data_IF_666275098387
#
_entry.id   IF_666275098387
#
_cell.length_a   1.000
_cell.length_b   1.000
_cell.length_c   1.000
_cell.angle_alpha   90.00
_cell.angle_beta   90.00
_cell.angle_gamma   90.00
#
_symmetry.space_group_name_H-M   'P 1'
#
loop_
_entity.id
_entity.type
_entity.pdbx_description
1 polymer ?
#
# COMPACT_ATOMS: atom_id res chain seq x y z
N UNK A 1 10.15 -20.02 -24.97
CA UNK A 1 9.26 -20.78 -25.60
C UNK A 1 8.87 -20.23 -27.08
N UNK A 2 8.72 -19.07 -27.39
CA UNK A 2 8.65 -18.50 -28.71
C UNK A 2 9.57 -19.07 -29.61
N UNK A 3 10.78 -18.54 -29.31
CA UNK A 3 12.43 -18.82 -30.04
C UNK A 3 12.44 -20.78 -30.53
N UNK A 4 11.76 -21.74 -29.17
CA UNK A 4 11.51 -22.88 -29.87
C UNK A 4 10.63 -23.38 -30.42
N UNK A 5 9.48 -23.00 -30.47
CA UNK A 5 8.09 -22.98 -30.99
C UNK A 5 8.70 -22.62 -32.72
N UNK A 6 9.46 -21.17 -32.74
CA UNK A 6 9.89 -20.94 -33.94
C UNK A 6 10.95 -21.81 -35.02
N UNK A 7 11.56 -22.53 -33.97
CA UNK A 7 13.30 -23.15 -34.51
C UNK A 7 12.26 -24.67 -34.50
N UNK A 8 11.21 -25.57 -34.06
CA UNK A 8 10.99 -26.85 -34.00
C UNK A 8 9.63 -26.88 -34.68
N UNK A 9 8.66 -26.37 -33.47
CA UNK A 9 6.97 -26.80 -34.13
C UNK A 9 6.15 -26.66 -32.84
N UNK A 10 5.13 -26.05 -33.66
CA UNK A 10 4.00 -25.43 -32.47
C UNK A 10 3.62 -26.40 -31.15
N UNK A 11 3.66 -27.60 -31.15
CA UNK A 11 3.53 -28.64 -30.07
C UNK A 11 5.13 -28.72 -29.35
N UNK A 12 5.85 -27.89 -29.71
CA UNK A 12 6.81 -28.02 -28.38
C UNK A 12 6.55 -26.63 -27.40
N UNK A 13 5.53 -25.65 -27.51
CA UNK A 13 4.64 -25.39 -26.94
C UNK A 13 4.14 -26.09 -25.25
N UNK A 14 3.69 -27.09 -25.41
CA UNK A 14 3.11 -28.04 -24.98
C UNK A 14 4.16 -28.55 -23.64
N UNK A 15 5.38 -29.37 -24.75
CA UNK A 15 5.88 -29.50 -23.46
C UNK A 15 6.33 -28.26 -22.31
N UNK A 16 6.75 -26.98 -22.41
CA UNK A 16 6.92 -25.92 -21.61
C UNK A 16 5.66 -25.75 -20.93
N UNK A 17 4.38 -26.06 -20.96
CA UNK A 17 3.53 -25.41 -20.50
C UNK A 17 3.19 -26.85 -19.44
N UNK A 18 2.91 -28.48 -19.97
CA UNK A 18 2.99 -29.06 -18.86
C UNK A 18 4.17 -29.44 -18.11
N UNK A 19 5.54 -28.89 -18.76
CA UNK A 19 6.50 -29.00 -17.51
C UNK A 19 6.40 -28.13 -16.66
N UNK A 20 5.50 -26.81 -17.03
CA UNK A 20 5.72 -25.63 -15.71
C UNK A 20 4.61 -25.68 -15.23
N UNK A 21 3.71 -26.41 -15.22
CA UNK A 21 2.56 -26.99 -14.64
C UNK A 21 2.53 -27.80 -13.42
N UNK A 22 3.15 -29.06 -13.93
CA UNK A 22 4.04 -30.20 -13.16
C UNK A 22 4.77 -29.31 -12.22
N UNK A 23 5.88 -29.14 -12.80
CA UNK A 23 7.22 -28.87 -11.63
C UNK A 23 6.58 -27.94 -10.87
N UNK A 24 5.73 -26.30 -11.56
CA UNK A 24 5.16 -25.26 -10.51
C UNK A 24 4.57 -26.04 -9.62
N UNK A 25 3.72 -26.66 -9.87
CA UNK A 25 2.24 -27.49 -8.73
C UNK A 25 3.17 -28.09 -7.89
N UNK A 26 4.04 -29.01 -7.89
CA UNK A 26 4.72 -29.65 -7.19
C UNK A 26 5.85 -29.34 -6.32
N UNK A 27 6.84 -28.12 -6.84
CA UNK A 27 7.75 -27.94 -6.00
C UNK A 27 6.90 -27.08 -5.11
N UNK A 28 5.70 -25.94 -5.29
CA UNK A 28 5.68 -25.27 -4.76
C UNK A 28 4.44 -25.98 -3.60
N UNK A 29 4.20 -27.06 -4.11
CA UNK A 29 3.39 -27.78 -2.65
C UNK A 29 4.61 -28.49 -1.50
N UNK A 30 5.28 -29.09 -2.12
CA UNK A 30 6.65 -29.78 -1.19
C UNK A 30 7.23 -28.29 -0.87
N UNK A 31 7.36 -27.07 -1.20
CA UNK A 31 8.14 -26.40 -0.16
C UNK A 31 6.87 -25.60 0.82
N UNK A 32 5.85 -25.42 0.52
CA UNK A 32 4.65 -25.32 1.42
C UNK A 32 5.05 -26.03 2.17
N UNK A 33 4.51 -27.34 2.12
CA UNK A 33 4.76 -28.71 3.21
C UNK A 33 6.00 -28.42 4.19
N UNK A 34 7.06 -28.13 3.87
CA UNK A 34 8.17 -28.18 4.13
C UNK A 34 8.23 -26.75 5.17
N UNK A 35 7.99 -25.86 4.42
CA UNK A 35 8.00 -24.61 4.91
C UNK A 35 7.13 -24.73 6.53
N UNK A 36 5.98 -25.31 6.52
CA UNK A 36 4.98 -24.89 7.41
C UNK A 36 5.18 -26.07 7.90
N UNK A 37 5.53 -27.26 8.20
CA UNK A 37 6.54 -28.36 9.12
C UNK A 37 7.13 -27.47 10.00
N UNK A 38 8.51 -26.59 9.21
CA UNK A 38 9.95 -26.02 9.85
C UNK A 38 9.11 -25.59 10.71
N UNK A 39 8.37 -24.22 10.47
CA UNK A 39 7.61 -23.16 11.02
C UNK A 39 6.63 -23.41 12.07
N UNK A 40 6.07 -24.54 11.80
CA UNK A 40 5.22 -25.47 12.87
C UNK A 40 6.60 -25.88 14.38
N UNK A 41 7.39 -26.80 13.81
CA UNK A 41 8.80 -27.09 14.68
C UNK A 41 9.40 -25.95 15.69
N UNK A 42 9.94 -24.70 14.52
CA UNK A 42 10.27 -23.91 15.04
C UNK A 42 9.36 -22.84 16.65
N UNK A 43 8.07 -22.78 15.79
CA UNK A 43 7.01 -21.89 16.75
C UNK A 43 6.69 -22.95 18.36
N UNK A 44 6.36 -24.44 18.29
CA UNK A 44 6.95 -25.32 19.46
C UNK A 44 7.64 -24.86 20.26
N UNK A 45 8.98 -25.33 19.64
CA UNK A 45 10.41 -24.63 20.57
C UNK A 45 10.81 -23.18 21.24
N UNK A 46 10.09 -22.11 19.93
CA UNK A 46 9.81 -20.90 20.48
C UNK A 46 8.77 -20.79 21.63
N UNK A 47 7.67 -21.46 21.70
CA UNK A 47 6.66 -20.83 22.23
C UNK A 47 7.15 -22.09 23.99
N UNK A 48 8.34 -22.90 23.81
CA UNK A 48 8.94 -23.90 24.88
C UNK A 48 10.39 -22.94 25.38
N UNK A 49 11.02 -22.13 24.75
CA UNK A 49 11.37 -21.36 24.92
C UNK A 49 11.60 -19.92 25.73
N UNK A 50 11.54 -19.42 26.90
CA UNK A 50 12.15 -18.53 27.79
C UNK A 50 11.63 -16.94 27.19
N UNK A 51 10.87 -16.90 26.71
CA UNK A 51 10.59 -15.36 25.71
C UNK A 51 9.13 -15.15 26.08
N UNK A 52 8.52 -16.43 26.19
CA UNK A 52 7.17 -16.37 26.69
C UNK A 52 6.90 -15.74 28.11
N UNK A 53 7.38 -14.56 28.16
CA UNK A 53 6.65 -14.21 29.45
C UNK A 53 4.94 -13.88 29.39
N UNK A 54 4.51 -15.06 29.67
CA UNK A 54 2.86 -15.00 30.16
C UNK A 54 2.77 -13.59 30.97
N UNK A 55 1.93 -12.88 29.60
CA UNK A 55 1.84 -11.36 30.39
C UNK A 55 0.90 -12.45 31.04
N UNK A 56 0.97 -11.77 32.17
CA UNK A 56 0.38 -12.43 33.53
C UNK A 56 -1.34 -11.72 33.30
N UNK A 57 -2.12 -12.80 33.37
CA UNK A 57 -3.67 -12.06 33.38
C UNK A 57 -3.90 -11.27 34.03
N UNK A 58 -3.03 -10.71 35.07
CA UNK A 58 -3.18 -9.52 35.84
C UNK A 58 -3.07 -7.72 34.83
N UNK A 59 -3.27 -7.95 34.21
CA UNK A 59 -4.65 -6.86 33.89
C UNK A 59 -5.81 -6.54 34.73
N UNK A 60 -5.60 -5.71 35.90
CA UNK A 60 -6.37 -5.53 36.70
C UNK A 60 -7.75 -5.27 36.14
N UNK A 61 -8.81 -6.55 35.92
CA UNK A 61 -10.00 -5.96 35.33
C UNK A 61 -10.25 -4.82 34.97
N UNK A 62 -10.54 -4.19 33.54
CA UNK A 62 -10.24 -2.86 33.22
C UNK A 62 -11.42 -2.48 34.57
N UNK A 63 -11.40 -1.90 35.35
CA UNK A 63 -12.58 -1.16 36.11
C UNK A 63 -13.35 -0.38 35.18
N UNK A 64 -14.38 -0.75 35.18
CA UNK A 64 -15.71 -0.12 34.10
C UNK A 64 -15.57 1.26 35.04
N UNK A 65 -14.72 2.17 34.37
CA UNK A 65 -14.42 3.41 34.60
C UNK A 65 -16.48 3.82 34.47
N UNK A 66 -17.51 4.28 35.41
CA UNK A 66 -18.25 4.60 35.14
C UNK A 66 -18.72 5.61 33.91
N UNK A 67 -19.08 5.49 32.56
CA UNK A 67 -19.07 6.28 31.42
C UNK A 67 -19.14 7.19 31.93
N UNK A 68 -18.52 8.35 31.95
CA UNK A 68 -18.19 9.71 32.01
C UNK A 68 -19.76 10.39 31.96
N UNK A 69 -20.31 11.08 32.53
CA UNK A 69 -21.59 11.88 32.30
C UNK A 69 -21.68 12.39 31.09
N UNK A 70 -22.45 11.78 29.80
CA UNK A 70 -22.11 12.34 28.59
C UNK A 70 -23.15 13.64 28.65
N UNK A 71 -22.40 14.88 27.64
CA UNK A 71 -22.85 16.35 27.55
C UNK A 71 -24.45 15.53 26.76
N UNK A 72 -25.49 16.49 26.69
CA UNK A 72 -26.80 16.39 26.11
C UNK A 72 -26.31 16.52 24.44
N UNK A 73 -25.25 17.28 24.13
CA UNK A 73 -24.75 17.57 22.71
C UNK A 73 -23.83 16.22 22.26
N UNK A 74 -23.86 15.85 23.27
CA UNK A 74 -22.62 13.95 22.86
C UNK A 74 -23.76 12.98 22.32
N UNK A 75 -25.11 12.97 22.83
CA UNK A 75 -26.08 11.72 22.72
C UNK A 75 -26.70 12.22 21.52
N UNK A 76 -27.17 13.69 20.93
CA UNK A 76 -27.46 13.76 19.86
C UNK A 76 -26.12 13.75 19.10
N UNK A 77 -24.93 13.63 18.99
CA UNK A 77 -24.06 13.43 18.37
C UNK A 77 -24.24 11.90 17.94
N UNK A 78 -23.96 11.09 18.97
CA UNK A 78 -24.65 9.78 18.61
C UNK A 78 -25.44 9.21 17.46
N UNK A 79 -26.39 9.92 17.62
CA UNK A 79 -27.88 9.67 17.23
C UNK A 79 -27.56 10.23 15.44
N UNK A 80 -26.39 11.35 14.99
CA UNK A 80 -26.56 11.91 13.83
C UNK A 80 -24.97 11.09 13.19
N UNK A 81 -24.26 10.52 13.95
CA UNK A 81 -22.97 10.04 13.33
C UNK A 81 -23.21 9.15 11.97
N UNK A 82 -24.27 8.78 11.77
CA UNK A 82 -24.86 8.17 10.68
C UNK A 82 -25.08 8.81 9.25
N UNK A 83 -25.51 9.70 9.47
CA UNK A 83 -25.85 11.15 8.66
C UNK A 83 -23.95 11.31 7.97
N UNK A 84 -23.31 11.73 9.33
CA UNK A 84 -22.08 11.90 9.03
C UNK A 84 -21.01 11.05 8.34
N UNK A 85 -21.60 9.98 8.58
CA UNK A 85 -20.49 8.79 7.69
C UNK A 85 -21.59 9.28 5.87
N UNK A 86 -22.18 9.02 5.88
CA UNK A 86 -23.46 9.15 4.54
C UNK A 86 -22.79 10.68 3.85
N UNK A 87 -22.42 11.42 4.20
CA UNK A 87 -22.11 12.30 4.07
C UNK A 87 -20.88 12.31 3.29
N UNK A 88 -19.77 11.56 4.26
CA UNK A 88 -18.24 11.43 3.57
C UNK A 88 -18.85 10.19 2.04
N UNK A 89 -19.70 8.97 2.50
CA UNK A 89 -19.82 7.84 1.49
C UNK A 89 -20.21 8.51 0.25
N UNK A 90 -20.93 9.59 0.17
CA UNK A 90 -21.86 10.52 -1.19
C UNK A 90 -20.62 11.10 -1.60
N UNK A 91 -19.40 12.22 -0.78
CA UNK A 91 -18.74 12.97 -1.31
C UNK A 91 -17.44 11.81 -2.05
N UNK A 92 -17.45 10.69 -1.23
CA UNK A 92 -16.35 9.70 -2.00
C UNK A 92 -16.69 9.25 -3.19
N UNK A 93 -18.22 8.89 -3.24
CA UNK A 93 -18.87 8.35 -4.70
C UNK A 93 -18.87 9.58 -5.60
N UNK A 94 -18.66 10.72 -5.39
CA UNK A 94 -18.82 12.14 -6.17
C UNK A 94 -17.18 11.81 -6.88
N UNK A 95 -16.48 11.82 -5.91
CA UNK A 95 -15.05 11.41 -6.46
C UNK A 95 -14.42 10.52 -7.49
N UNK A 96 -15.53 9.46 -7.41
CA UNK A 96 -14.85 7.89 -8.40
C UNK A 96 -15.64 8.37 -9.87
N UNK A 97 -15.95 9.57 -9.59
CA UNK A 97 -16.83 9.96 -11.26
C UNK A 97 -15.88 10.97 -11.88
N UNK A 98 -14.44 11.25 -10.82
CA UNK A 98 -13.73 12.19 -11.87
C UNK A 98 -12.72 11.16 -13.30
N UNK A 99 -13.04 12.09 -14.10
CA UNK A 99 -12.12 11.15 -15.00
C UNK A 99 -11.15 12.28 -15.81
N UNK A 100 -9.69 11.45 -16.72
CA UNK A 100 -9.25 12.31 -17.33
C UNK A 100 -10.17 13.09 -18.30
N UNK A 101 -10.99 12.40 -19.14
CA UNK A 101 -11.43 13.34 -20.18
C UNK A 101 -13.02 13.64 -19.88
N UNK A 102 -13.03 14.07 -19.23
CA UNK A 102 -14.00 15.12 -18.14
C UNK A 102 -15.03 16.39 -18.41
N UNK A 103 -15.61 16.57 -19.04
CA UNK A 103 -16.47 17.29 -19.07
C UNK A 103 -17.00 18.75 -18.15
N UNK A 104 -16.34 20.20 -18.17
CA UNK A 104 -16.05 21.41 -17.64
C UNK A 104 -17.64 21.44 -16.24
N UNK A 105 -18.49 21.07 -16.81
CA UNK A 105 -19.82 21.10 -16.14
C UNK A 105 -19.71 19.68 -14.80
N UNK A 106 -19.15 18.40 -15.09
CA UNK A 106 -18.59 17.45 -14.26
C UNK A 106 -17.80 17.60 -13.55
N UNK A 107 -16.49 18.32 -13.58
CA UNK A 107 -15.55 19.02 -12.95
C UNK A 107 -15.85 19.95 -12.00
N UNK A 108 -16.91 20.99 -12.29
CA UNK A 108 -17.58 21.66 -11.19
C UNK A 108 -18.27 21.31 -10.12
N UNK A 109 -19.08 20.17 -10.88
CA UNK A 109 -19.99 19.84 -9.85
C UNK A 109 -19.15 18.78 -8.84
N UNK A 110 -18.06 17.78 -9.40
CA UNK A 110 -16.96 16.85 -7.95
C UNK A 110 -16.53 18.19 -7.17
N UNK A 111 -16.12 19.26 -7.78
CA UNK A 111 -15.37 20.04 -7.56
C UNK A 111 -16.39 21.38 -5.70
N UNK A 112 -17.89 21.48 -6.54
CA UNK A 112 -18.61 21.83 -5.27
C UNK A 112 -19.04 20.96 -4.50
N UNK A 113 -19.07 19.65 -4.35
CA UNK A 113 -19.66 18.26 -3.77
C UNK A 113 -18.49 18.31 -2.77
N UNK A 114 -16.74 18.23 -3.19
CA UNK A 114 -15.87 18.16 -2.39
C UNK A 114 -15.78 19.27 -1.40
N UNK A 115 -15.95 20.54 -1.85
CA UNK A 115 -16.55 21.56 -0.94
C UNK A 115 -17.46 22.01 0.07
N UNK A 116 -18.39 21.00 -0.41
CA UNK A 116 -19.63 20.95 0.82
C UNK A 116 -19.46 19.87 1.23
N UNK A 117 -18.73 18.89 1.33
CA UNK A 117 -18.25 17.70 2.01
C UNK A 117 -17.35 18.23 3.10
N UNK A 118 -16.52 19.12 2.92
CA UNK A 118 -15.00 19.40 3.25
C UNK A 118 -15.98 20.38 4.70
N UNK A 119 -17.00 21.34 4.00
CA UNK A 119 -17.85 22.42 5.39
C UNK A 119 -18.66 21.58 5.86
N UNK A 120 -19.05 20.42 5.68
CA UNK A 120 -19.85 19.78 6.42
C UNK A 120 -19.22 19.17 7.50
N UNK A 121 -18.08 18.78 7.18
CA UNK A 121 -17.58 17.86 8.13
C UNK A 121 -16.65 18.73 9.18
N UNK A 122 -16.36 19.88 8.42
CA UNK A 122 -15.42 21.20 10.05
C UNK A 122 -16.81 21.38 10.73
N UNK A 123 -18.19 21.64 10.27
CA UNK A 123 -19.07 21.97 11.18
C UNK A 123 -19.10 20.43 12.62
N UNK A 124 -19.93 19.73 11.68
CA UNK A 124 -19.22 18.05 12.20
C UNK A 124 -17.85 18.36 13.60
N UNK A 125 -16.93 18.77 13.09
CA UNK A 125 -15.45 18.79 14.03
C UNK A 125 -15.76 19.65 15.07
N UNK A 126 -16.49 21.24 14.63
CA UNK A 126 -16.44 22.20 15.68
C UNK A 126 -17.71 21.86 17.32
N UNK A 127 -18.90 21.23 16.23
CA UNK A 127 -20.00 20.29 17.15
C UNK A 127 -19.44 19.47 17.76
N UNK A 128 -18.09 18.74 17.57
CA UNK A 128 -17.84 17.68 18.39
C UNK A 128 -17.18 18.72 19.75
N UNK A 129 -15.92 19.14 19.52
CA UNK A 129 -14.99 20.25 19.56
C UNK A 129 -15.94 21.21 20.61
N UNK A 130 -17.22 21.60 20.31
CA UNK A 130 -17.87 22.17 21.29
C UNK A 130 -18.75 21.23 22.60
N UNK A 131 -19.25 20.51 22.25
CA UNK A 131 -19.72 19.23 23.12
C UNK A 131 -18.93 18.49 24.21
N UNK A 132 -17.31 18.29 23.86
CA UNK A 132 -16.36 17.94 24.68
C UNK A 132 -15.35 18.51 24.29
N UNK A 133 -14.94 19.39 25.01
CA UNK A 133 -13.44 20.50 24.98
C UNK A 133 -12.33 19.87 26.03
N UNK A 134 -12.79 19.03 26.87
CA UNK A 134 -12.05 18.87 27.73
C UNK A 134 -11.55 17.28 27.43
N UNK A 135 -12.44 16.66 26.81
CA UNK A 135 -12.20 14.90 26.73
C UNK A 135 -11.62 14.92 24.86
N UNK A 136 -12.06 15.96 24.22
CA UNK A 136 -11.46 15.96 22.61
C UNK A 136 -10.36 15.71 22.44
N UNK A 137 -9.12 15.73 22.86
CA UNK A 137 -7.96 15.35 22.85
C UNK A 137 -7.43 14.24 23.32
N UNK A 138 -7.82 13.55 24.26
CA UNK A 138 -8.10 11.78 24.86
C UNK A 138 -8.41 10.86 23.81
N UNK A 139 -9.33 11.33 22.66
CA UNK A 139 -9.89 10.08 21.81
C UNK A 139 -8.52 9.96 20.02
N UNK A 140 -7.79 9.27 20.38
CA UNK A 140 -6.72 9.18 18.91
C UNK A 140 -8.19 9.26 16.98
N UNK A 141 -9.20 9.07 17.84
CA UNK A 141 -9.79 9.60 16.80
C UNK A 141 -10.50 10.53 15.97
N UNK A 142 -10.98 11.22 17.61
CA UNK A 142 -11.22 12.65 17.46
C UNK A 142 -9.84 13.31 16.87
N UNK A 143 -8.65 13.14 17.60
CA UNK A 143 -7.66 13.86 16.97
C UNK A 143 -6.97 13.86 15.63
N UNK A 144 -7.40 12.18 15.22
CA UNK A 144 -7.19 12.08 13.81
C UNK A 144 -8.40 12.61 12.89
N UNK A 145 -9.42 12.40 12.82
CA UNK A 145 -10.68 13.65 12.54
C UNK A 145 -10.09 14.77 12.25
N UNK A 146 -9.83 15.85 13.41
CA UNK A 146 -9.76 16.77 13.65
C UNK A 146 -8.68 17.02 12.36
N UNK A 147 -7.43 16.47 12.57
CA UNK A 147 -6.45 16.36 11.64
C UNK A 147 -6.88 16.26 9.84
N UNK A 148 -7.87 15.44 9.60
CA UNK A 148 -8.10 15.07 8.60
C UNK A 148 -9.09 16.50 8.00
N UNK A 149 -9.96 17.11 9.30
CA UNK A 149 -10.41 18.21 9.00
C UNK A 149 -9.33 19.36 8.06
N UNK A 150 -8.75 19.59 9.38
CA UNK A 150 -7.45 20.74 9.03
C UNK A 150 -6.85 20.70 8.14
N UNK A 151 -6.26 19.58 7.76
CA UNK A 151 -5.38 19.22 6.53
C UNK A 151 -6.52 19.12 5.02
N UNK A 152 -7.92 19.28 5.05
CA UNK A 152 -8.67 18.94 3.97
C UNK A 152 -9.02 20.51 3.37
N UNK A 153 -9.58 21.33 4.37
CA UNK A 153 -9.32 22.57 4.50
C UNK A 153 -8.47 23.24 3.67
N UNK A 154 -7.26 23.17 4.39
CA UNK A 154 -6.11 23.96 3.83
C UNK A 154 -6.02 23.55 2.61
N UNK A 155 -5.74 22.13 2.12
CA UNK A 155 -6.20 21.53 0.64
C UNK A 155 -7.12 22.38 -0.29
N UNK A 156 -7.59 22.90 0.03
CA UNK A 156 -9.35 23.32 -0.38
C UNK A 156 -9.04 25.12 -0.88
N UNK A 157 -7.85 25.71 -0.25
CA UNK A 157 -7.86 27.21 -0.24
C UNK A 157 -7.06 27.34 -2.08
N UNK A 158 -7.40 28.74 -2.63
CA UNK A 158 -7.45 28.63 -3.90
C UNK A 158 -5.80 28.28 -4.02
N UNK A 159 -4.72 29.22 -3.09
CA UNK A 159 -3.14 28.91 -3.72
C UNK A 159 -3.14 27.39 -4.01
N UNK A 160 -3.66 26.34 -3.06
CA UNK A 160 -2.58 25.07 -3.04
C UNK A 160 -4.15 24.51 -4.21
N UNK A 161 -5.34 24.63 -4.21
CA UNK A 161 -6.22 24.27 -5.00
C UNK A 161 -5.27 24.23 -6.56
N UNK A 162 -5.29 25.21 -6.87
CA UNK A 162 -4.75 25.29 -8.26
C UNK A 162 -3.11 24.98 -8.71
N UNK A 163 -2.97 24.49 -7.56
CA UNK A 163 -1.33 23.98 -7.67
C UNK A 163 -0.82 22.76 -8.48
N UNK A 164 -2.35 22.34 -9.59
CA UNK A 164 -1.88 21.17 -10.19
C UNK A 164 -1.14 19.62 -9.76
N UNK A 165 0.06 19.22 -10.05
CA UNK A 165 0.27 18.26 -9.56
C UNK A 165 -0.23 18.35 -8.03
N UNK A 166 0.50 19.43 -7.04
CA UNK A 166 0.73 18.82 -5.63
C UNK A 166 -0.79 19.05 -5.25
N UNK A 167 -1.93 19.42 -5.59
CA UNK A 167 -3.09 18.60 -5.25
C UNK A 167 -3.65 17.11 -5.54
N UNK A 168 -3.26 17.25 -6.85
CA UNK A 168 -3.26 15.58 -7.33
C UNK A 168 -2.73 14.82 -5.62
N UNK A 169 -1.66 15.03 -5.31
CA UNK A 169 -1.01 14.25 -4.39
C UNK A 169 -2.10 14.32 -2.74
N UNK A 170 -2.34 15.59 -2.83
CA UNK A 170 -2.86 15.82 -1.30
C UNK A 170 -4.55 15.39 -1.70
N UNK A 171 -4.95 14.98 -2.70
CA UNK A 171 -6.49 14.22 -2.72
C UNK A 171 -6.52 13.19 -1.83
N UNK A 172 -5.22 12.58 -1.53
CA UNK A 172 -5.06 10.97 -0.45
C UNK A 172 -5.55 11.64 0.43
N UNK A 173 -5.57 12.52 1.36
CA UNK A 173 -6.16 13.12 2.63
C UNK A 173 -7.69 12.97 2.58
N UNK A 174 -8.02 13.19 1.52
CA UNK A 174 -9.49 13.27 1.03
C UNK A 174 -10.32 12.34 1.64
N UNK A 175 -9.47 10.83 0.48
CA UNK A 175 -9.69 9.47 0.73
C UNK A 175 -9.59 9.16 1.76
N UNK A 176 -8.57 9.45 2.24
CA UNK A 176 -7.98 8.80 3.91
C UNK A 176 -9.45 8.70 5.00
N UNK A 177 -10.46 9.50 4.62
CA UNK A 177 -11.92 9.58 5.59
C UNK A 177 -12.58 8.80 5.02
N UNK A 178 -12.15 7.87 3.73
CA UNK A 178 -13.18 6.29 4.13
C UNK A 178 -12.95 5.71 5.24
N UNK A 179 -11.48 5.52 5.64
CA UNK A 179 -11.69 4.78 7.29
C UNK A 179 -12.55 4.76 8.34
N UNK A 180 -13.65 6.18 8.32
CA UNK A 180 -14.66 6.23 8.89
C UNK A 180 -15.68 5.66 8.77
N UNK A 181 -16.08 5.44 7.21
CA UNK A 181 -16.90 4.21 7.09
C UNK A 181 -16.23 2.75 6.95
N UNK A 182 -15.23 2.60 6.74
CA UNK A 182 -15.02 1.27 7.25
C UNK A 182 -15.14 1.08 8.95
N UNK A 183 -14.57 1.76 9.47
CA UNK A 183 -14.93 1.60 11.16
C UNK A 183 -16.41 1.81 11.31
N UNK A 184 -17.39 2.59 10.76
CA UNK A 184 -18.65 2.35 10.84
C UNK A 184 -20.03 1.40 10.42
N UNK A 185 -19.23 0.62 8.96
CA UNK A 185 -20.03 -0.42 8.79
C UNK A 185 -19.33 -1.70 9.81
N UNK A 186 -20.67 -2.29 10.56
CA UNK A 186 -20.39 -3.46 11.29
C UNK A 186 -19.02 -4.31 10.71
N UNK A 187 -17.76 -4.40 10.21
CA UNK A 187 -16.89 -5.12 10.55
C UNK A 187 -17.04 -5.73 11.74
N UNK A 188 -18.62 -6.14 12.36
CA UNK A 188 -18.49 -7.14 13.82
C UNK A 188 -18.66 -8.80 13.42
N UNK A 189 -18.35 -9.41 11.90
CA UNK A 189 -18.85 -10.24 11.80
C UNK A 189 -17.21 -10.74 11.26
N UNK A 190 -16.80 -12.03 10.77
CA UNK A 190 -15.80 -12.68 10.07
C UNK A 190 -14.65 -12.30 9.86
N UNK A 191 -14.73 -10.57 9.17
CA UNK A 191 -13.77 -10.25 8.95
C UNK A 191 -12.83 -9.20 9.60
N UNK A 192 -13.84 -8.79 10.77
CA UNK A 192 -13.33 -7.84 11.49
C UNK A 192 -12.81 -8.56 13.10
N UNK A 193 -12.90 -9.96 13.19
CA UNK A 193 -12.21 -10.90 14.17
C UNK A 193 -11.12 -11.82 13.23
N UNK A 194 -10.95 -11.82 11.85
CA UNK A 194 -10.10 -12.06 10.84
C UNK A 194 -8.66 -10.64 10.93
N UNK A 195 -9.36 -9.71 10.82
CA UNK A 195 -8.25 -8.69 10.70
C UNK A 195 -7.92 -8.43 12.33
N UNK A 196 -9.04 -8.27 13.42
CA UNK A 196 -8.22 -8.33 14.69
C UNK A 196 -6.92 -9.29 15.39
N UNK A 197 -7.11 -10.37 14.42
CA UNK A 197 -6.16 -11.61 14.68
C UNK A 197 -4.88 -11.11 13.94
N UNK A 198 -4.59 -10.94 12.59
CA UNK A 198 -3.90 -10.69 11.89
C UNK A 198 -3.42 -9.43 12.45
N UNK A 199 -3.98 -7.84 13.07
CA UNK A 199 -3.56 -6.74 13.47
C UNK A 199 -3.00 -6.84 14.81
N UNK A 200 -3.78 -8.31 15.66
CA UNK A 200 -3.21 -9.14 16.73
C UNK A 200 -1.92 -9.42 17.09
N UNK A 201 -0.88 -9.38 15.99
CA UNK A 201 0.30 -9.63 15.99
C UNK A 201 1.16 -8.53 15.03
N UNK A 202 0.30 -7.49 15.32
CA UNK A 202 1.25 -6.07 14.74
C UNK A 202 2.59 -6.09 14.45
N UNK A 203 2.73 -5.84 15.71
CA UNK A 203 4.56 -5.97 16.06
C UNK A 203 4.88 -6.92 15.26
N UNK A 204 4.70 -8.23 15.40
CA UNK A 204 5.82 -9.43 14.45
C UNK A 204 5.71 -9.44 12.59
N UNK A 205 4.14 -9.00 12.49
CA UNK A 205 4.25 -8.32 11.08
C UNK A 205 5.20 -6.86 10.77
N UNK A 206 5.36 -5.76 11.49
CA UNK A 206 6.11 -5.05 11.64
C UNK A 206 7.29 -5.20 11.73
N UNK A 207 8.05 -6.31 12.75
CA UNK A 207 9.27 -6.78 12.38
C UNK A 207 10.02 -7.45 11.64
N UNK A 208 8.75 -7.83 10.77
CA UNK A 208 9.27 -8.79 9.48
C UNK A 208 9.05 -7.84 8.22
N UNK A 209 8.83 -7.17 7.97
CA UNK A 209 8.40 -6.27 7.18
C UNK A 209 9.71 -4.99 7.26
N UNK A 210 9.76 -4.42 8.30
CA UNK A 210 11.27 -3.83 8.89
C UNK A 210 12.54 -4.73 8.44
N UNK A 211 12.39 -6.23 8.87
CA UNK A 211 13.54 -6.98 8.45
C UNK A 211 14.22 -7.22 6.77
N UNK A 212 12.73 -7.71 6.16
CA UNK A 212 12.17 -7.41 4.82
C UNK A 212 13.23 -6.11 3.94
N UNK A 213 12.79 -5.32 4.48
CA UNK A 213 12.76 -3.56 3.93
C UNK A 213 14.61 -3.79 4.03
N UNK A 214 15.01 -3.80 5.18
CA UNK A 214 16.30 -3.52 5.79
C UNK A 214 17.39 -4.68 4.83
N UNK A 215 17.01 -5.84 4.01
CA UNK A 215 17.90 -6.54 3.76
C UNK A 215 17.59 -6.17 2.12
N UNK A 216 16.93 -5.51 1.73
CA UNK A 216 16.04 -5.32 -0.08
C UNK A 216 16.72 -4.24 0.05
N UNK A 217 17.18 -2.90 1.36
CA UNK A 217 17.56 -2.42 1.16
C UNK A 217 19.29 -2.43 0.94
N UNK A 218 20.10 -3.10 1.49
CA UNK A 218 21.31 -3.90 1.52
C UNK A 218 21.90 -4.53 0.06
N UNK A 219 20.65 -5.21 -0.37
CA UNK A 219 21.04 -5.69 -1.81
C UNK A 219 21.04 -4.66 -2.69
N UNK A 220 19.92 -3.93 -2.51
CA UNK A 220 20.26 -2.06 -3.92
C UNK A 220 21.45 -1.83 -3.22
N UNK A 221 22.10 -1.46 -1.99
CA UNK A 221 22.90 -0.48 -2.61
C UNK A 221 24.42 -2.05 -3.02
N UNK A 222 24.34 -2.86 -2.87
CA UNK A 222 25.18 -3.82 -3.62
C UNK A 222 24.66 -3.46 -5.22
N UNK A 223 23.57 -3.84 -5.61
CA UNK A 223 23.03 -3.63 -6.79
C UNK A 223 23.68 -1.75 -7.44
N UNK A 224 23.73 -0.95 -6.81
CA UNK A 224 24.09 0.07 -7.16
C UNK A 224 25.84 0.16 -7.37
N UNK A 225 26.75 -0.73 -6.67
CA UNK A 225 28.08 -0.90 -6.44
C UNK A 225 28.48 -1.61 -7.95
N UNK A 226 27.70 -2.65 -7.99
CA UNK A 226 27.52 -4.00 -8.79
C UNK A 226 27.49 -3.61 -10.86
N UNK A 227 26.28 -2.90 -10.65
CA UNK A 227 25.52 -2.03 -11.65
C UNK A 227 25.24 -1.05 -12.37
N UNK A 228 25.79 -0.04 -11.36
CA UNK A 228 25.88 1.56 -11.94
C UNK A 228 26.36 1.49 -13.17
N UNK A 229 25.80 2.66 -13.62
CA UNK A 229 26.26 2.66 -15.57
C UNK A 229 26.19 1.53 -16.54
N UNK A 230 25.89 0.54 -15.83
CA UNK A 230 26.02 -0.75 -17.29
C UNK A 230 24.08 -0.32 -17.59
N UNK A 231 23.51 -0.05 -17.09
CA UNK A 231 21.55 0.56 -17.76
C UNK A 231 21.48 1.78 -18.00
N UNK A 232 21.05 2.33 -19.18
CA UNK A 232 20.73 3.16 -19.47
C UNK A 232 20.42 4.16 -18.23
N UNK A 233 19.82 4.65 -18.24
CA UNK A 233 19.45 6.26 -16.98
C UNK A 233 17.78 6.27 -17.60
N UNK A 234 17.42 6.08 -19.21
CA UNK A 234 16.65 6.42 -19.67
C UNK A 234 15.80 4.82 -19.21
N UNK A 235 15.65 4.17 -18.72
CA UNK A 235 15.15 3.25 -18.08
C UNK A 235 14.69 3.61 -16.99
N UNK A 236 13.10 2.97 -16.74
CA UNK A 236 12.77 3.09 -15.53
C UNK A 236 12.90 2.55 -14.18
N UNK A 237 13.89 1.79 -14.25
CA UNK A 237 14.85 0.53 -13.39
C UNK A 237 16.17 1.01 -13.78
N UNK A 238 17.02 2.11 -13.23
CA UNK A 238 18.47 1.98 -13.16
C UNK A 238 19.38 2.17 -12.22
N UNK A 239 20.12 1.25 -12.11
CA UNK A 239 20.86 0.37 -10.61
C UNK A 239 21.92 1.92 -10.60
N UNK A 240 21.62 2.84 -11.43
CA UNK A 240 22.33 4.61 -11.08
C UNK A 240 22.37 5.00 -9.65
N UNK A 241 21.28 5.18 -9.14
CA UNK A 241 21.30 5.51 -7.79
C UNK A 241 20.69 4.59 -6.71
N UNK A 242 20.63 5.06 -5.13
CA UNK A 242 19.82 3.95 -4.60
C UNK A 242 17.91 3.98 -4.66
N UNK A 243 17.73 5.17 -5.12
CA UNK A 243 16.26 4.99 -4.74
C UNK A 243 16.08 4.31 -6.42
N UNK A 244 16.29 4.21 -7.28
CA UNK A 244 16.17 3.41 -8.54
C UNK A 244 16.50 1.79 -8.00
N UNK A 245 17.74 1.87 -7.35
CA UNK A 245 17.98 0.42 -7.30
C UNK A 245 17.16 -0.07 -5.94
N UNK A 246 16.91 0.42 -5.02
CA UNK A 246 15.79 -0.24 -4.30
C UNK A 246 14.22 -0.45 -5.04
N UNK A 247 14.11 0.28 -6.12
CA UNK A 247 12.71 -0.03 -6.56
C UNK A 247 13.23 -0.97 -7.41
N UNK A 248 14.25 -1.08 -8.09
CA UNK A 248 14.51 -2.92 -8.94
C UNK A 248 14.63 -3.94 -7.98
N UNK A 249 15.24 -3.95 -6.75
CA UNK A 249 15.34 -5.19 -5.78
C UNK A 249 13.87 -5.09 -5.13
N UNK A 250 13.23 -4.27 -4.79
CA UNK A 250 11.95 -4.67 -4.26
C UNK A 250 10.54 -5.28 -5.43
N UNK A 251 11.15 -4.97 -6.92
CA UNK A 251 10.52 -5.60 -8.04
C UNK A 251 11.46 -7.19 -8.46
N UNK A 252 12.58 -7.18 -8.43
CA UNK A 252 13.18 -8.43 -8.27
C UNK A 252 12.04 -9.31 -6.88
N UNK A 253 12.45 -8.66 -5.34
CA UNK A 253 11.75 -9.28 -4.72
C UNK A 253 10.10 -10.21 -4.65
N UNK A 254 9.41 -9.22 -5.38
CA UNK A 254 8.37 -9.67 -5.98
C UNK A 254 8.19 -10.39 -6.77
N UNK A 255 9.26 -10.75 -7.47
CA UNK A 255 9.48 -11.84 -8.63
C UNK A 255 8.43 -11.32 -9.94
N UNK A 256 8.28 -9.88 -9.64
CA UNK A 256 7.67 -9.28 -10.90
C UNK A 256 8.75 -9.26 -12.08
N UNK A 257 8.70 -9.50 -13.07
CA UNK A 257 9.45 -8.55 -14.44
C UNK A 257 11.13 -8.55 -14.15
N UNK A 258 11.39 -9.63 -13.50
CA UNK A 258 12.46 -9.67 -13.12
C UNK A 258 13.73 -10.32 -13.79
N UNK A 259 13.10 -11.46 -15.02
CA UNK A 259 13.36 -11.82 -16.15
C UNK A 259 13.72 -10.04 -17.37
N UNK A 260 13.17 -9.27 -17.07
CA UNK A 260 13.35 -8.27 -17.90
C UNK A 260 14.67 -7.30 -16.98
N UNK A 261 15.09 -7.46 -16.02
CA UNK A 261 16.24 -6.68 -15.34
C UNK A 261 17.48 -7.53 -15.43
N UNK A 262 17.00 -8.74 -15.74
CA UNK A 262 18.15 -9.84 -15.26
C UNK A 262 18.97 -9.93 -17.45
N UNK A 263 17.90 -9.86 -18.09
CA UNK A 263 18.11 -10.02 -19.13
C UNK A 263 19.26 -8.51 -19.83
N UNK A 264 18.68 -7.51 -19.59
CA UNK A 264 19.14 -5.45 -19.46
C UNK A 264 20.58 -5.67 -19.05
N UNK A 265 20.70 -6.27 -17.78
CA UNK A 265 21.70 -6.54 -17.12
C UNK A 265 22.97 -7.42 -17.73
N UNK A 266 22.58 -8.12 -18.31
CA UNK A 266 23.47 -9.51 -19.28
C UNK A 266 23.38 -9.09 -20.24
N UNK A 267 23.06 -8.24 -21.26
CA UNK A 267 22.98 -7.67 -22.88
C UNK A 267 24.45 -6.67 -22.34
N UNK A 268 24.68 -5.35 -21.61
CA UNK A 268 25.56 -5.04 -21.40
C UNK A 268 26.85 -5.30 -20.82
N UNK A 269 26.98 -6.20 -20.04
CA UNK A 269 28.15 -6.79 -19.73
C UNK A 269 28.36 -8.06 -20.42
N UNK A 270 28.07 -8.41 -21.83
CA UNK A 270 28.74 -8.51 -22.86
C UNK A 270 30.18 -7.94 -23.51
N UNK A 271 31.13 -8.53 -23.64
CA UNK A 271 32.05 -7.84 -24.05
C UNK A 271 31.95 -7.03 -25.16
N UNK A 272 32.59 -5.58 -25.26
CA UNK A 272 32.67 -4.09 -25.79
C UNK A 272 32.92 -4.91 -27.45
N UNK A 273 32.82 -6.04 -27.89
CA UNK A 273 33.67 -6.33 -28.90
C UNK A 273 32.01 -6.30 -29.85
N UNK A 274 30.37 -6.67 -29.40
CA UNK A 274 29.40 -6.95 -29.65
C UNK A 274 28.63 -5.54 -29.93
N UNK A 275 29.04 -4.86 -28.91
CA UNK A 275 27.78 -3.37 -29.04
C UNK A 275 28.43 -2.28 -30.07
N UNK A 276 29.49 -2.73 -30.74
CA UNK A 276 29.71 -2.19 -31.97
C UNK A 276 29.18 -2.63 -33.15
N UNK A 277 28.67 -3.48 -32.75
CA UNK A 277 27.88 -4.51 -34.00
C UNK A 277 26.54 -3.85 -33.95
N UNK A 278 25.78 -3.81 -32.81
CA UNK A 278 24.85 -3.45 -32.57
C UNK A 278 24.30 -2.01 -33.02
N UNK A 279 25.38 -0.95 -32.23
CA UNK A 279 25.01 0.20 -32.22
C UNK A 279 25.71 0.77 -34.20
N UNK A 280 26.13 0.00 -34.79
CA UNK A 280 26.95 0.49 -36.12
C UNK A 280 25.80 -0.34 -36.93
N UNK A 281 24.41 -0.91 -36.69
CA UNK A 281 23.44 -1.63 -37.48
C UNK A 281 22.64 -0.68 -36.95
N UNK A 282 22.61 0.17 -35.77
CA UNK A 282 21.07 1.08 -35.56
C UNK A 282 21.83 2.49 -36.32
N UNK A 283 22.80 2.85 -36.41
CA UNK A 283 23.45 3.92 -37.40
C UNK A 283 23.40 4.19 -38.99
N UNK A 284 23.51 2.82 -39.15
CA UNK A 284 23.63 2.30 -40.66
C UNK A 284 22.00 2.12 -40.81
N UNK A 285 21.28 2.94 -41.14
CA UNK A 285 19.40 2.64 -41.74
C UNK A 285 19.63 1.91 -42.97
N UNK A 286 19.55 0.44 -43.25
CA UNK A 286 19.12 -0.16 -44.51
C UNK A 286 18.28 -0.86 -43.83
N UNK A 287 16.97 -0.34 -44.46
CA UNK A 287 15.77 -0.79 -44.94
C UNK A 287 15.63 -2.33 -44.87
#
# INVERSE_FOLDING_TARGET
MYYTTDSDYLPAALYFGAGIMILMLWLINLLIAVITSSFQVIREESRASAFTVKRDPLSPPKEKVPPLPVSRLQTLYDKTSLIWIAVISLGLMAQCFRSATMSSGRAAFIDAAEVVTTLLLDVEIIIRFAADWRGFHRTWKNLFDLFLAVTTSIILLPPIRNAGQVYAYLTIFQILRIYRVVLAVPITGITGNLIRRVLGNATGIWNLMLFVFLITFIMALFAVQLFRGEISQEEDISFFNVYNSFLGMWQILSSEDWTSILYEVTETSLPFGKLRRKRGRKATGTS
#
